data_IF_793068066067
#
_entry.id   IF_793068066067
#
_cell.length_a   1.000
_cell.length_b   1.000
_cell.length_c   1.000
_cell.angle_alpha   90.00
_cell.angle_beta   90.00
_cell.angle_gamma   90.00
#
_symmetry.space_group_name_H-M   'P 1'
#
loop_
_entity.id
_entity.type
_entity.pdbx_description
1 polymer ?
#
# COMPACT_ATOMS: atom_id res chain seq x y z
N UNK A 1 8.40 -3.34 -1.13
CA UNK A 1 8.55 -4.19 0.45
C UNK A 1 8.98 -5.33 0.40
N UNK A 2 9.94 -5.94 0.88
CA UNK A 2 10.47 -6.78 1.05
C UNK A 2 9.93 -8.00 1.67
N UNK A 3 9.36 -9.42 0.82
CA UNK A 3 8.81 -10.54 1.34
C UNK A 3 10.24 -11.38 1.57
N UNK A 4 9.40 -12.26 3.05
CA UNK A 4 10.28 -13.30 3.78
C UNK A 4 10.54 -14.74 3.01
N UNK A 5 11.96 -15.12 2.08
CA UNK A 5 12.07 -15.78 1.84
C UNK A 5 13.19 -16.99 3.24
N UNK A 6 12.34 -18.13 2.88
CA UNK A 6 13.65 -19.17 3.74
C UNK A 6 14.57 -20.18 3.45
N UNK A 7 15.69 -19.62 3.65
CA UNK A 7 16.84 -20.93 3.35
C UNK A 7 16.54 -21.64 4.72
N UNK A 8 18.44 -22.47 4.34
CA UNK A 8 18.21 -23.22 5.62
C UNK A 8 18.59 -22.80 6.93
N UNK A 9 19.45 -21.41 6.95
CA UNK A 9 19.81 -20.63 8.42
C UNK A 9 19.56 -19.14 8.18
N UNK A 10 18.96 -18.54 7.30
CA UNK A 10 18.88 -17.52 7.20
C UNK A 10 17.53 -16.75 6.68
N UNK A 11 17.18 -15.54 7.43
CA UNK A 11 16.00 -14.65 7.05
C UNK A 11 15.99 -13.69 5.31
N UNK A 12 15.79 -14.03 4.77
CA UNK A 12 16.52 -13.28 2.95
C UNK A 12 15.09 -12.85 2.67
N UNK A 13 15.16 -11.26 2.30
CA UNK A 13 14.09 -10.62 2.29
C UNK A 13 14.30 -9.79 0.59
N UNK A 14 13.28 -9.74 -0.07
CA UNK A 14 13.09 -10.02 -1.18
C UNK A 14 12.16 -8.85 -1.80
N UNK A 15 11.47 -7.75 -2.66
CA UNK A 15 10.45 -7.77 -2.87
C UNK A 15 9.12 -8.11 -3.00
N UNK A 16 9.40 -9.24 -4.00
CA UNK A 16 8.66 -9.78 -4.67
C UNK A 16 8.96 -11.52 -4.72
N UNK A 17 8.00 -12.23 -3.89
CA UNK A 17 8.59 -13.77 -4.28
C UNK A 17 7.32 -14.41 -5.09
N UNK A 18 7.68 -14.37 -6.56
CA UNK A 18 6.60 -15.36 -7.10
C UNK A 18 6.72 -16.97 -6.74
N UNK A 19 6.02 -17.37 -7.05
CA UNK A 19 5.52 -19.05 -6.74
C UNK A 19 5.11 -19.72 -8.55
N UNK A 20 5.33 -20.35 -9.18
CA UNK A 20 4.88 -20.50 -10.10
C UNK A 20 5.24 -22.33 -10.38
N UNK A 21 4.28 -23.24 -10.23
CA UNK A 21 4.42 -24.73 -10.43
C UNK A 21 5.45 -24.86 -9.24
N UNK A 22 5.20 -24.58 -8.45
CA UNK A 22 6.04 -24.96 -7.29
C UNK A 22 7.78 -24.51 -6.93
N UNK A 23 7.89 -23.79 -8.43
CA UNK A 23 9.04 -23.13 -8.45
C UNK A 23 9.06 -21.80 -7.73
N UNK A 24 9.98 -21.23 -6.89
CA UNK A 24 9.78 -19.66 -6.02
C UNK A 24 11.02 -18.85 -7.13
N UNK A 25 10.76 -18.00 -7.39
CA UNK A 25 11.06 -16.79 -8.25
C UNK A 25 11.33 -15.16 -7.16
N UNK A 26 12.51 -14.75 -6.99
CA UNK A 26 12.73 -13.57 -6.40
C UNK A 26 12.64 -12.22 -7.08
N UNK A 27 11.80 -11.42 -6.96
CA UNK A 27 12.09 -10.32 -7.79
C UNK A 27 12.18 -8.84 -6.74
N UNK A 28 13.11 -8.56 -7.17
CA UNK A 28 13.94 -6.99 -6.55
C UNK A 28 13.06 -6.28 -7.58
N UNK A 29 12.79 -5.09 -6.75
CA UNK A 29 12.11 -3.73 -7.46
C UNK A 29 13.19 -2.35 -7.29
N UNK A 30 13.64 -1.70 -8.14
CA UNK A 30 14.15 -0.27 -7.75
C UNK A 30 13.37 0.58 -8.64
N UNK A 31 13.15 1.98 -7.80
CA UNK A 31 12.41 2.96 -8.36
C UNK A 31 13.16 3.96 -7.77
N UNK A 32 13.89 5.05 -9.11
CA UNK A 32 14.53 6.20 -8.68
C UNK A 32 13.96 7.19 -9.76
N UNK A 33 13.82 8.15 -9.16
CA UNK A 33 13.11 9.74 -9.66
C UNK A 33 13.42 10.39 -9.72
N UNK A 34 13.53 11.70 -10.78
CA UNK A 34 13.86 12.93 -10.85
C UNK A 34 12.40 13.42 -10.67
N UNK A 35 12.27 14.93 -10.12
CA UNK A 35 11.45 15.75 -9.96
C UNK A 35 10.44 16.38 -10.94
N UNK A 36 9.10 15.75 -10.94
CA UNK A 36 8.15 16.00 -12.04
C UNK A 36 6.56 15.85 -11.62
N UNK A 37 6.18 17.38 -12.07
CA UNK A 37 4.78 17.37 -11.68
C UNK A 37 3.98 17.45 -13.16
N UNK A 38 3.24 16.26 -13.35
CA UNK A 38 2.17 16.06 -14.22
C UNK A 38 0.93 15.48 -13.84
N UNK A 39 -0.18 15.73 -14.87
CA UNK A 39 -0.90 14.91 -14.71
C UNK A 39 -1.60 13.80 -15.48
N UNK A 40 -2.15 12.12 -15.25
CA UNK A 40 -2.25 11.30 -15.73
C UNK A 40 -3.78 11.30 -15.56
N UNK A 41 -4.48 10.86 -16.61
CA UNK A 41 -5.90 10.15 -15.87
C UNK A 41 -6.59 11.03 -15.42
N UNK A 42 -6.80 12.54 -14.76
CA UNK A 42 -7.00 13.45 -14.34
C UNK A 42 -6.38 13.66 -12.84
N UNK A 43 -5.45 12.87 -12.21
CA UNK A 43 -4.75 12.57 -10.98
C UNK A 43 -3.58 13.19 -11.36
N UNK A 44 -3.31 14.01 -10.55
CA UNK A 44 -2.30 15.09 -10.06
C UNK A 44 -0.87 13.95 -9.14
N UNK A 45 0.37 14.37 -10.48
CA UNK A 45 1.45 13.02 -9.71
C UNK A 45 2.29 14.13 -9.67
N UNK A 46 3.18 14.80 -8.17
CA UNK A 46 4.05 14.90 -8.03
C UNK A 46 5.28 13.90 -6.88
N UNK A 47 6.40 14.14 -8.10
CA UNK A 47 7.07 13.14 -7.97
C UNK A 47 8.57 13.52 -7.19
N UNK A 48 9.22 13.14 -6.12
CA UNK A 48 10.39 13.67 -5.50
C UNK A 48 11.47 13.22 -6.16
N UNK A 49 12.81 14.02 -5.68
CA UNK A 49 14.02 14.22 -6.42
C UNK A 49 14.61 12.85 -5.28
N UNK A 50 15.10 11.87 -6.11
CA UNK A 50 16.05 10.59 -5.71
C UNK A 50 16.76 10.92 -5.89
N UNK A 51 17.81 11.82 -5.82
CA UNK A 51 19.25 12.23 -5.86
C UNK A 51 20.27 11.27 -5.44
N UNK A 52 21.80 11.33 -5.29
CA UNK A 52 22.53 10.57 -5.12
C UNK A 52 23.01 9.25 -5.99
N UNK A 53 23.12 9.87 -7.05
CA UNK A 53 22.88 8.42 -8.31
C UNK A 53 24.13 7.12 -8.15
N UNK A 54 25.62 8.04 -7.41
CA UNK A 54 26.62 7.10 -7.22
C UNK A 54 25.89 6.01 -6.27
N UNK A 55 25.26 6.57 -5.11
CA UNK A 55 25.11 5.23 -4.33
C UNK A 55 23.84 4.76 -4.67
N UNK A 56 23.00 5.22 -5.44
CA UNK A 56 21.74 4.44 -6.49
C UNK A 56 22.19 3.29 -6.97
N UNK A 57 23.56 3.33 -8.25
CA UNK A 57 23.66 2.33 -8.56
C UNK A 57 24.37 1.60 -7.95
N UNK A 58 25.55 1.34 -6.72
CA UNK A 58 25.71 0.71 -6.26
C UNK A 58 24.48 0.06 -5.17
N UNK A 59 23.31 0.76 -4.87
CA UNK A 59 22.62 -0.27 -4.40
C UNK A 59 21.92 -1.55 -5.51
N UNK A 60 21.63 -0.50 -6.57
CA UNK A 60 20.70 -1.68 -7.44
C UNK A 60 22.05 -2.96 -7.89
N UNK A 61 23.08 -2.90 -8.11
CA UNK A 61 24.15 -4.18 -8.04
C UNK A 61 23.96 -4.52 -7.04
N UNK A 62 24.18 -4.59 -6.06
CA UNK A 62 24.15 -5.07 -4.66
C UNK A 62 22.96 -5.76 -4.24
N UNK A 63 21.69 -5.60 -4.43
CA UNK A 63 20.76 -6.36 -4.92
C UNK A 63 20.59 -6.93 -5.63
N UNK A 64 21.40 -7.09 -7.01
CA UNK A 64 21.70 -8.01 -8.34
C UNK A 64 22.54 -9.08 -7.53
N UNK A 65 23.36 -8.76 -6.39
CA UNK A 65 24.61 -10.01 -5.79
C UNK A 65 23.49 -10.38 -4.91
N UNK A 66 22.46 -9.94 -4.16
CA UNK A 66 21.72 -10.29 -3.30
C UNK A 66 20.94 -11.76 -3.96
N UNK A 67 19.99 -11.28 -5.39
CA UNK A 67 19.15 -12.64 -5.97
C UNK A 67 20.41 -13.58 -6.28
N UNK A 68 21.77 -13.27 -6.59
CA UNK A 68 22.90 -14.36 -7.26
C UNK A 68 22.84 -15.76 -5.79
N UNK A 69 22.87 -14.55 -4.61
CA UNK A 69 23.77 -15.35 -3.61
C UNK A 69 21.77 -16.11 -3.01
N UNK A 70 20.66 -15.71 -3.26
CA UNK A 70 19.51 -16.38 -3.03
C UNK A 70 19.17 -17.84 -3.96
N UNK A 71 19.66 -17.67 -5.86
CA UNK A 71 19.63 -18.76 -6.27
C UNK A 71 20.42 -19.84 -5.73
N UNK A 72 21.86 -19.38 -5.63
CA UNK A 72 23.39 -20.03 -4.86
C UNK A 72 22.77 -20.52 -3.71
N UNK A 73 21.90 -20.39 -2.87
CA UNK A 73 22.01 -21.17 -1.60
C UNK A 73 20.06 -21.97 -1.95
N UNK A 74 19.76 -22.09 -2.76
CA UNK A 74 18.11 -23.08 -3.10
C UNK A 74 17.27 -22.29 -3.07
N UNK A 75 16.96 -21.11 -2.07
CA UNK A 75 16.10 -20.08 -1.99
C UNK A 75 14.77 -20.25 -2.74
N UNK A 76 15.60 -19.16 -4.18
CA UNK A 76 14.69 -19.79 -5.00
C UNK A 76 14.80 -20.15 -6.23
N UNK A 77 14.37 -20.45 -7.39
CA UNK A 77 15.16 -20.67 -9.15
C UNK A 77 15.74 -20.21 -9.69
N UNK A 78 15.26 -18.64 -9.48
CA UNK A 78 15.78 -17.70 -10.24
C UNK A 78 15.37 -16.02 -9.72
N UNK A 79 16.68 -14.83 -9.65
CA UNK A 79 16.25 -13.52 -9.37
C UNK A 79 15.96 -12.89 -10.39
N UNK A 80 15.13 -11.84 -10.23
CA UNK A 80 14.76 -11.00 -11.20
C UNK A 80 15.23 -9.45 -10.92
N UNK A 81 15.90 -8.86 -11.12
CA UNK A 81 15.77 -7.40 -10.58
C UNK A 81 15.26 -6.42 -11.69
N UNK A 82 14.14 -5.80 -11.30
CA UNK A 82 13.43 -4.35 -12.02
C UNK A 82 13.73 -3.56 -11.42
N UNK A 83 14.51 -2.49 -12.36
CA UNK A 83 14.89 -1.05 -12.32
C UNK A 83 14.12 -0.52 -13.08
N UNK A 84 13.17 0.88 -12.40
CA UNK A 84 12.50 1.96 -13.31
C UNK A 84 12.83 3.21 -12.54
N UNK A 85 13.13 3.97 -14.18
CA UNK A 85 13.68 5.29 -13.51
C UNK A 85 13.22 6.33 -14.50
N UNK A 86 13.12 7.97 -14.33
CA UNK A 86 12.55 8.76 -15.07
C UNK A 86 14.18 9.59 -14.83
N UNK A 87 15.34 9.72 -14.10
CA UNK A 87 16.54 10.15 -14.46
C UNK A 87 17.94 9.31 -15.28
N UNK A 88 17.37 9.25 -16.60
CA UNK A 88 18.54 9.27 -17.50
C UNK A 88 19.86 9.30 -16.77
N UNK A 89 20.32 9.99 -15.97
CA UNK A 89 21.76 9.83 -15.61
C UNK A 89 22.33 8.41 -15.49
N UNK A 90 21.31 7.25 -15.09
CA UNK A 90 21.30 6.48 -14.80
C UNK A 90 21.81 5.20 -15.90
N UNK A 91 20.94 5.44 -17.36
CA UNK A 91 21.63 5.02 -18.06
C UNK A 91 22.20 5.75 -19.44
N UNK A 92 22.25 6.97 -19.64
CA UNK A 92 23.43 7.41 -20.07
C UNK A 92 24.52 6.75 -19.57
N UNK A 93 25.58 6.75 -20.89
CA UNK A 93 27.10 6.81 -21.08
C UNK A 93 27.68 8.30 -20.82
N UNK A 94 28.16 8.34 -19.81
CA UNK A 94 28.92 9.50 -19.94
C UNK A 94 30.05 10.29 -20.72
N UNK A 95 30.81 9.34 -22.01
CA UNK A 95 30.86 9.63 -23.50
C UNK A 95 32.26 9.26 -23.11
N UNK A 96 33.21 9.64 -21.96
CA UNK A 96 34.50 9.96 -21.22
C UNK A 96 34.72 8.68 -20.04
N UNK A 97 35.75 8.48 -20.37
CA UNK A 97 36.26 7.48 -19.34
C UNK A 97 36.37 8.55 -17.96
N UNK A 98 35.63 9.41 -17.90
CA UNK A 98 36.94 9.43 -16.58
C UNK A 98 36.74 8.85 -15.14
N UNK A 99 37.49 9.12 -14.70
CA UNK A 99 37.60 8.00 -13.26
C UNK A 99 36.60 8.74 -12.65
N UNK A 100 35.53 8.25 -12.02
CA UNK A 100 34.79 8.53 -11.00
C UNK A 100 34.26 7.81 -10.25
N UNK A 101 34.04 8.06 -8.89
CA UNK A 101 33.99 7.67 -7.70
C UNK A 101 33.30 6.02 -7.74
N UNK A 102 31.77 6.24 -9.00
CA UNK A 102 31.09 5.09 -9.06
C UNK A 102 31.49 4.42 -10.28
N UNK A 103 32.54 4.57 -10.70
CA UNK A 103 32.30 3.97 -12.46
C UNK A 103 31.97 2.30 -12.41
N UNK A 104 32.56 1.95 -11.76
CA UNK A 104 32.65 0.36 -11.62
C UNK A 104 31.04 0.08 -11.23
N UNK A 105 30.51 0.83 -11.00
CA UNK A 105 28.98 0.81 -10.53
C UNK A 105 28.09 1.43 -11.72
N UNK A 106 28.40 1.91 -12.73
CA UNK A 106 27.81 2.60 -13.78
C UNK A 106 26.42 1.62 -14.61
N UNK A 107 25.78 1.97 -14.69
CA UNK A 107 24.54 1.24 -15.46
C UNK A 107 24.04 1.61 -16.74
N UNK A 108 24.54 2.17 -17.14
CA UNK A 108 24.35 2.53 -18.93
C UNK A 108 23.86 2.30 -19.66
N UNK A 109 23.83 1.96 -20.85
CA UNK A 109 23.24 1.19 -21.92
C UNK A 109 24.75 0.21 -22.61
N UNK A 110 24.05 -0.48 -22.79
CA UNK A 110 25.14 -1.55 -23.43
C UNK A 110 26.40 -1.82 -22.46
N UNK A 111 26.22 -1.54 -21.49
CA UNK A 111 27.40 -2.00 -19.95
C UNK A 111 27.24 -3.31 -20.19
N UNK A 112 28.51 -4.01 -19.95
CA UNK A 112 28.86 -5.63 -19.41
C UNK A 112 28.88 -4.93 -18.10
N UNK A 113 28.28 -6.07 -16.87
CA UNK A 113 28.78 -5.99 -15.54
C UNK A 113 29.12 -7.58 -15.01
N UNK A 114 30.03 -7.34 -14.07
CA UNK A 114 30.38 -9.01 -14.08
C UNK A 114 31.66 -8.71 -12.57
N UNK A 115 31.89 -9.49 -12.07
CA UNK A 115 32.73 -9.36 -11.47
C UNK A 115 33.50 -9.12 -9.98
N UNK A 116 34.34 -8.40 -9.75
CA UNK A 116 34.71 -7.50 -8.09
C UNK A 116 34.27 -6.16 -8.82
N UNK A 117 33.54 -5.59 -8.07
CA UNK A 117 32.98 -4.06 -8.09
C UNK A 117 33.49 -3.49 -7.04
N UNK A 118 34.26 -2.16 -7.23
CA UNK A 118 34.28 -1.46 -6.09
C UNK A 118 34.48 0.18 -6.64
N UNK A 119 34.73 1.14 -5.49
CA UNK A 119 34.37 2.49 -5.41
C UNK A 119 35.84 2.89 -5.81
N UNK A 120 36.63 3.87 -6.67
CA UNK A 120 37.55 4.54 -6.94
C UNK A 120 38.37 4.95 -5.92
N UNK A 121 40.16 4.85 -6.25
CA UNK A 121 40.76 4.38 -4.76
C UNK A 121 40.44 5.79 -4.13
N UNK A 122 40.28 7.39 -4.48
CA UNK A 122 39.49 8.68 -3.97
C UNK A 122 38.54 8.69 -3.78
N UNK A 123 37.71 7.52 -3.39
CA UNK A 123 36.26 7.72 -2.75
C UNK A 123 36.12 7.89 -1.66
N UNK A 124 35.19 9.02 -1.30
CA UNK A 124 35.65 9.44 0.28
C UNK A 124 34.66 8.88 0.97
N UNK A 125 35.65 9.11 2.44
CA UNK A 125 34.49 7.79 3.61
C UNK A 125 33.50 8.32 3.43
N UNK A 126 32.45 9.55 3.79
CA UNK A 126 31.10 10.09 3.55
C UNK A 126 30.61 9.40 3.23
N UNK A 127 31.10 9.05 1.53
CA UNK A 127 30.35 8.49 -0.15
C UNK A 127 29.97 7.19 0.46
N UNK A 128 30.97 6.32 0.98
CA UNK A 128 31.07 4.73 0.91
C UNK A 128 30.63 4.37 2.20
N UNK A 129 30.05 5.46 3.16
CA UNK A 129 29.36 5.24 4.23
C UNK A 129 28.10 4.18 4.27
N UNK A 130 28.11 2.71 4.81
CA UNK A 130 27.27 1.60 4.85
C UNK A 130 27.58 0.81 3.56
N UNK A 131 28.58 1.05 2.67
CA UNK A 131 28.56 0.48 1.54
C UNK A 131 30.11 0.66 1.06
N UNK A 132 30.60 0.04 2.19
CA UNK A 132 32.23 -0.02 1.93
C UNK A 132 32.70 -1.23 1.33
N UNK A 133 32.11 -2.43 1.56
CA UNK A 133 32.37 -3.86 1.12
C UNK A 133 32.16 -3.60 -0.88
N UNK A 134 33.50 -4.02 -1.38
CA UNK A 134 33.33 -4.66 -2.45
C UNK A 134 32.08 -5.32 -2.87
N UNK A 135 31.06 -4.94 -3.83
CA UNK A 135 30.35 -6.08 -4.44
C UNK A 135 30.73 -7.31 -5.93
N UNK A 136 30.13 -8.25 -5.10
CA UNK A 136 30.89 -9.70 -6.11
C UNK A 136 29.82 -10.12 -6.73
N UNK A 137 29.69 -9.82 -8.61
CA UNK A 137 28.75 -10.44 -9.20
C UNK A 137 29.37 -11.21 -9.88
N UNK A 138 28.60 -12.57 -9.82
CA UNK A 138 29.40 -13.95 -10.12
C UNK A 138 28.56 -14.55 -11.87
N UNK A 139 27.70 -13.81 -12.12
CA UNK A 139 27.05 -13.92 -13.14
C UNK A 139 27.69 -12.50 -14.46
N UNK A 140 27.09 -12.66 -15.61
CA UNK A 140 27.89 -11.68 -16.72
C UNK A 140 26.53 -11.32 -17.32
N UNK A 141 25.88 -9.40 -17.08
CA UNK A 141 24.91 -8.94 -17.39
C UNK A 141 25.40 -8.34 -18.59
N UNK A 142 24.53 -8.15 -19.48
CA UNK A 142 24.64 -6.51 -20.31
C UNK A 142 23.72 -6.00 -20.26
N UNK A 143 23.78 -4.85 -19.88
CA UNK A 143 22.52 -3.84 -19.60
C UNK A 143 22.12 -3.20 -20.64
N UNK A 144 20.89 -3.48 -20.99
CA UNK A 144 19.70 -3.06 -22.28
C UNK A 144 18.31 -2.42 -21.25
N UNK A 145 18.12 -0.93 -21.37
CA UNK A 145 17.72 -0.02 -20.96
C UNK A 145 16.50 -0.51 -22.10
N UNK A 146 15.17 -0.62 -21.79
CA UNK A 146 13.70 0.14 -22.16
C UNK A 146 12.88 0.72 -22.14
N UNK A 147 12.36 1.78 -23.03
CA UNK A 147 11.69 2.68 -22.72
C UNK A 147 10.16 2.01 -22.37
N UNK A 148 9.98 2.45 -20.72
CA UNK A 148 8.89 2.21 -20.22
C UNK A 148 7.76 2.99 -20.63
N UNK A 149 7.31 4.39 -20.63
CA UNK A 149 6.01 5.34 -20.15
C UNK A 149 6.71 6.33 -20.58
N UNK A 150 6.39 7.39 -21.07
CA UNK A 150 5.90 8.63 -21.64
C UNK A 150 4.60 9.41 -20.43
N UNK A 151 5.11 10.37 -19.50
CA UNK A 151 3.68 11.27 -18.72
C UNK A 151 3.65 12.21 -19.01
N UNK A 152 4.96 12.85 -19.73
CA UNK A 152 4.85 14.43 -19.91
C UNK A 152 5.75 14.46 -21.10
N UNK A 153 6.09 15.47 -21.55
CA UNK A 153 6.79 15.95 -22.60
C UNK A 153 7.94 16.92 -21.61
N UNK A 154 7.72 16.96 -20.29
CA UNK A 154 9.09 18.09 -19.71
C UNK A 154 10.21 16.97 -19.17
N UNK A 155 11.22 17.65 -18.97
CA UNK A 155 12.28 16.78 -18.55
C UNK A 155 11.60 16.35 -17.45
N UNK A 156 12.29 14.86 -17.01
CA UNK A 156 11.66 13.80 -16.47
C UNK A 156 10.21 13.11 -16.67
N UNK A 157 9.57 13.16 -17.59
CA UNK A 157 8.77 12.32 -18.13
C UNK A 157 8.66 11.04 -19.01
N UNK A 158 9.93 10.86 -19.23
CA UNK A 158 10.19 9.69 -19.68
C UNK A 158 10.81 8.51 -18.83
N UNK A 159 10.10 7.06 -18.73
CA UNK A 159 10.24 6.36 -17.59
C UNK A 159 11.59 5.53 -18.57
N UNK A 160 12.42 4.61 -18.07
CA UNK A 160 12.74 3.66 -18.77
C UNK A 160 13.06 2.78 -17.67
N UNK A 161 13.28 1.08 -18.02
CA UNK A 161 12.92 -0.12 -17.56
C UNK A 161 14.79 -0.62 -17.85
N UNK A 162 15.33 -1.12 -16.85
CA UNK A 162 16.28 -2.31 -16.86
C UNK A 162 15.89 -3.64 -16.31
N UNK A 163 15.91 -4.63 -16.59
CA UNK A 163 15.05 -6.33 -16.02
C UNK A 163 16.47 -7.28 -16.56
N UNK A 164 17.36 -7.47 -14.96
CA UNK A 164 18.18 -8.62 -15.78
C UNK A 164 17.46 -9.82 -14.91
N UNK A 165 17.81 -11.18 -15.64
CA UNK A 165 17.69 -12.52 -14.73
C UNK A 165 18.69 -13.56 -14.66
N UNK A 166 19.04 -13.82 -12.93
CA UNK A 166 20.29 -14.26 -13.08
C UNK A 166 19.86 -15.70 -13.36
N UNK A 167 19.04 -16.07 -14.55
CA UNK A 167 18.58 -17.08 -15.47
C UNK A 167 19.73 -16.76 -16.97
N UNK A 168 19.95 -15.58 -17.23
CA UNK A 168 20.51 -15.14 -18.68
C UNK A 168 21.88 -14.97 -18.92
N UNK A 169 22.14 -16.20 -17.56
CA UNK A 169 23.95 -16.27 -17.81
C UNK A 169 24.05 -17.58 -19.14
N UNK A 170 24.55 -16.30 -20.60
CA UNK A 170 24.40 -17.34 -21.42
C UNK A 170 25.82 -17.80 -21.69
N UNK A 171 26.29 -19.09 -21.61
CA UNK A 171 26.96 -19.64 -22.96
C UNK A 171 25.95 -19.42 -23.89
N UNK A 172 25.80 -18.80 -24.79
CA UNK A 172 25.41 -18.58 -26.50
C UNK A 172 24.06 -18.22 -26.23
N UNK A 173 24.21 -17.11 -27.25
CA UNK A 173 22.81 -16.33 -27.78
C UNK A 173 22.05 -17.01 -28.90
N UNK A 174 20.75 -16.99 -27.95
CA UNK A 174 19.72 -16.39 -28.64
C UNK A 174 18.43 -15.46 -28.18
N UNK A 175 18.79 -14.39 -28.92
CA UNK A 175 18.11 -12.68 -28.52
C UNK A 175 16.59 -13.19 -28.58
N UNK A 176 15.98 -12.75 -27.99
CA UNK A 176 14.43 -12.43 -28.02
C UNK A 176 14.59 -11.23 -26.95
N UNK A 177 14.89 -9.83 -27.67
CA UNK A 177 14.55 -8.69 -26.78
C UNK A 177 12.94 -8.60 -26.53
N UNK A 178 12.91 -8.61 -24.69
CA UNK A 178 11.74 -8.05 -24.25
C UNK A 178 11.17 -6.94 -24.83
N UNK A 179 10.39 -6.85 -25.18
CA UNK A 179 9.31 -5.31 -25.45
C UNK A 179 8.69 -5.43 -24.79
N UNK A 180 8.40 -4.21 -24.08
CA UNK A 180 7.18 -3.79 -23.13
C UNK A 180 5.82 -3.98 -24.00
N UNK A 181 4.83 -4.31 -23.77
CA UNK A 181 3.34 -4.20 -24.39
C UNK A 181 3.30 -2.20 -24.76
N UNK A 182 3.23 -1.90 -25.72
CA UNK A 182 3.24 -0.11 -26.07
C UNK A 182 1.87 0.29 -25.05
N UNK A 183 2.28 1.61 -24.39
CA UNK A 183 0.86 2.47 -24.05
C UNK A 183 -0.50 1.23 -23.56
N UNK A 184 -0.96 1.22 -22.81
CA UNK A 184 -2.76 1.09 -22.27
C UNK A 184 -3.19 2.30 -23.00
N UNK A 185 -3.31 2.72 -23.86
CA UNK A 185 -4.05 3.37 -24.54
C UNK A 185 -5.57 3.03 -24.58
N UNK A 186 -6.18 3.71 -23.31
CA UNK A 186 -7.60 3.19 -22.68
C UNK A 186 -8.59 2.91 -24.00
N UNK A 187 -9.12 2.25 -24.03
CA UNK A 187 -10.69 1.56 -24.94
C UNK A 187 -10.32 0.32 -24.93
N UNK A 188 -10.76 -0.72 -24.07
CA UNK A 188 -11.52 -1.90 -24.35
C UNK A 188 -12.31 -1.98 -22.64
N UNK A 189 -12.86 -1.69 -22.60
CA UNK A 189 -13.95 -2.37 -21.32
C UNK A 189 -14.53 -3.71 -22.19
N UNK A 190 -14.03 -4.88 -21.90
CA UNK A 190 -14.78 -6.01 -21.93
C UNK A 190 -15.66 -6.39 -21.24
N UNK A 191 -16.84 -6.35 -21.26
CA UNK A 191 -18.29 -6.71 -20.52
C UNK A 191 -18.41 -8.20 -20.25
N UNK A 192 -18.40 -8.72 -19.36
CA UNK A 192 -18.24 -10.38 -19.19
C UNK A 192 -17.75 -10.96 -18.22
N UNK A 193 -17.82 -11.54 -17.23
CA UNK A 193 -17.47 -12.04 -16.13
C UNK A 193 -18.17 -12.46 -14.84
N UNK A 194 -19.44 -12.39 -14.18
CA UNK A 194 -19.85 -12.12 -12.99
C UNK A 194 -20.13 -13.53 -12.69
N UNK A 195 -19.03 -14.16 -11.77
CA UNK A 195 -18.93 -15.29 -10.91
C UNK A 195 -18.80 -14.23 -9.57
N UNK A 196 -20.00 -13.58 -8.98
CA UNK A 196 -19.87 -13.73 -7.49
C UNK A 196 -21.04 -14.80 -6.99
N UNK A 197 -20.46 -15.38 -6.22
CA UNK A 197 -21.20 -16.60 -4.97
C UNK A 197 -22.11 -15.39 -4.13
N UNK A 198 -23.84 -15.42 -4.88
CA UNK A 198 -24.44 -14.89 -3.53
C UNK A 198 -24.34 -15.36 -2.07
N UNK A 199 -23.21 -14.16 -1.59
CA UNK A 199 -23.58 -14.27 0.08
C UNK A 199 -24.88 -14.00 0.46
N UNK A 200 -25.93 -14.57 0.87
CA UNK A 200 -27.23 -13.93 1.39
C UNK A 200 -26.83 -12.59 2.37
N UNK A 201 -26.91 -11.26 1.95
CA UNK A 201 -26.57 -10.28 3.38
C UNK A 201 -28.43 -10.33 3.60
N UNK A 202 -28.17 -10.61 5.11
CA UNK A 202 -29.69 -10.33 5.52
C UNK A 202 -29.96 -9.10 5.75
N UNK A 203 -31.11 -8.31 5.28
CA UNK A 203 -31.76 -6.81 5.47
C UNK A 203 -31.62 -6.36 6.88
N UNK A 204 -30.77 -5.65 7.37
CA UNK A 204 -31.33 -5.09 8.61
C UNK A 204 -31.43 -4.09 8.91
N UNK A 205 -31.83 -3.02 8.65
CA UNK A 205 -31.82 -1.49 8.59
C UNK A 205 -30.85 -0.34 7.73
N UNK A 206 -31.52 -0.64 6.38
CA UNK A 206 -30.86 -0.30 5.38
C UNK A 206 -30.38 1.15 5.28
N UNK A 207 -28.58 0.68 5.09
CA UNK A 207 -27.59 1.61 4.61
C UNK A 207 -27.54 1.71 3.03
N UNK A 208 -28.57 1.64 2.13
CA UNK A 208 -28.76 1.31 0.75
C UNK A 208 -28.01 1.88 0.20
N UNK A 209 -27.06 3.04 0.24
CA UNK A 209 -25.87 3.16 -0.48
C UNK A 209 -24.47 2.34 -0.23
N UNK A 210 -24.30 2.20 1.32
CA UNK A 210 -23.31 1.37 1.84
C UNK A 210 -24.27 -0.11 0.75
N UNK A 211 -24.80 -0.74 1.20
CA UNK A 211 -25.17 -2.09 0.23
C UNK A 211 -25.03 -2.43 -0.71
N UNK A 212 -25.06 -1.13 -1.92
CA UNK A 212 -24.69 -1.21 -3.44
C UNK A 212 -23.13 -0.78 -3.50
N UNK A 213 -22.81 0.36 -2.44
CA UNK A 213 -20.91 0.27 -2.62
C UNK A 213 -20.07 -1.20 -2.39
N UNK A 214 -20.84 -2.46 -1.33
CA UNK A 214 -20.76 -3.34 -1.04
C UNK A 214 -20.56 -4.61 -1.95
N UNK A 215 -21.94 -4.42 -2.91
CA UNK A 215 -22.06 -5.11 -4.18
C UNK A 215 -21.40 -4.79 -5.09
N UNK A 216 -20.59 -3.62 -5.84
CA UNK A 216 -19.45 -3.52 -6.18
C UNK A 216 -18.34 -4.43 -5.98
N UNK A 217 -17.49 -5.07 -4.75
CA UNK A 217 -17.13 -5.60 -4.71
C UNK A 217 -15.59 -4.96 -4.96
N UNK A 218 -15.29 -3.99 -5.27
CA UNK A 218 -13.86 -3.09 -5.54
C UNK A 218 -12.79 -3.34 -3.87
N UNK A 219 -11.58 -3.43 -4.24
CA UNK A 219 -10.73 -3.33 -3.28
C UNK A 219 -10.10 -2.24 -3.16
N UNK A 220 -10.50 -1.27 -2.01
CA UNK A 220 -9.73 -0.26 -1.55
C UNK A 220 -8.48 -0.64 -1.25
N UNK A 221 -7.42 0.41 -2.07
CA UNK A 221 -5.37 -0.16 -2.25
C UNK A 221 -5.23 0.86 -0.54
N UNK A 222 -5.90 2.21 -0.25
CA UNK A 222 -5.60 2.50 0.68
C UNK A 222 -7.00 3.49 1.28
N UNK A 223 -6.59 4.54 2.60
CA UNK A 223 -7.78 4.94 3.29
C UNK A 223 -7.97 5.83 2.28
N UNK A 224 -7.82 6.58 1.66
CA UNK A 224 -7.32 7.55 0.36
C UNK A 224 -8.40 6.85 -0.54
N UNK A 225 -7.87 5.70 -1.11
CA UNK A 225 -8.78 5.20 -2.38
C UNK A 225 -10.00 4.25 -1.62
N UNK A 226 -10.05 3.72 -0.24
CA UNK A 226 -11.35 3.91 0.20
C UNK A 226 -12.49 4.96 -0.01
N UNK A 227 -12.06 5.86 0.26
CA UNK A 227 -12.66 7.44 0.39
C UNK A 227 -13.52 7.73 -0.58
N UNK A 228 -12.69 7.47 -1.76
CA UNK A 228 -12.71 8.42 -2.85
C UNK A 228 -13.46 7.48 -4.19
N UNK A 229 -13.45 5.78 -4.24
CA UNK A 229 -14.27 5.28 -4.23
C UNK A 229 -15.96 4.99 -3.48
N UNK A 230 -15.69 5.25 -2.56
CA UNK A 230 -17.33 5.78 -1.61
C UNK A 230 -17.82 6.83 -2.32
N UNK A 231 -17.16 8.08 -2.07
CA UNK A 231 -17.58 9.37 -2.28
C UNK A 231 -18.05 9.31 -4.08
N UNK A 232 -17.33 8.62 -4.83
CA UNK A 232 -17.50 8.35 -5.94
C UNK A 232 -19.23 7.98 -6.22
N UNK A 233 -19.21 6.79 -5.89
CA UNK A 233 -20.37 5.79 -5.38
C UNK A 233 -21.87 6.89 -4.94
N UNK A 234 -21.71 7.26 -4.20
CA UNK A 234 -22.72 8.34 -3.81
C UNK A 234 -22.92 9.54 -4.54
N UNK A 235 -21.92 9.88 -5.10
CA UNK A 235 -22.58 10.74 -6.26
C UNK A 235 -23.34 9.91 -7.42
N UNK A 236 -22.59 8.95 -7.81
CA UNK A 236 -23.85 7.86 -9.00
C UNK A 236 -24.76 7.22 -8.34
N UNK A 237 -25.41 7.57 -7.05
CA UNK A 237 -26.88 6.84 -6.56
C UNK A 237 -27.22 8.43 -5.98
N UNK A 238 -26.97 9.47 -6.63
CA UNK A 238 -27.36 10.72 -6.59
C UNK A 238 -27.12 11.97 -5.26
N UNK A 239 -26.22 11.84 -4.16
CA UNK A 239 -25.95 12.60 -3.20
C UNK A 239 -24.92 13.59 -3.99
N UNK A 240 -25.13 14.90 -3.46
CA UNK A 240 -23.85 15.65 -3.84
C UNK A 240 -22.76 16.12 -2.70
N UNK A 241 -21.94 15.15 -3.42
CA UNK A 241 -20.60 15.14 -2.22
C UNK A 241 -19.33 15.53 -2.44
N UNK A 242 -19.11 16.49 -0.70
CA UNK A 242 -17.48 17.17 -0.33
C UNK A 242 -16.94 16.19 0.20
N UNK A 243 -15.63 16.13 -0.45
CA UNK A 243 -14.49 15.53 0.14
C UNK A 243 -14.07 16.35 1.16
N UNK A 244 -13.37 15.46 2.41
CA UNK A 244 -12.45 16.56 3.72
C UNK A 244 -13.08 17.76 3.59
N UNK A 245 -14.55 18.06 4.30
CA UNK A 245 -15.34 19.13 4.73
C UNK A 245 -15.08 19.56 6.26
N UNK A 246 -14.14 21.13 5.88
CA UNK A 246 -14.30 21.56 7.41
C UNK A 246 -15.30 21.95 8.05
N UNK A 247 -15.48 22.17 8.89
CA UNK A 247 -16.42 21.86 10.32
C UNK A 247 -15.68 22.81 11.24
N UNK A 248 -14.62 23.58 11.17
CA UNK A 248 -13.93 24.62 12.44
C UNK A 248 -12.91 23.36 12.47
N UNK A 249 -12.87 23.15 13.96
CA UNK A 249 -11.91 22.18 14.57
C UNK A 249 -11.74 21.14 14.19
N UNK A 250 -13.03 20.42 13.07
CA UNK A 250 -13.26 19.22 12.74
C UNK A 250 -13.63 19.14 11.37
N UNK A 251 -12.31 18.17 10.77
CA UNK A 251 -12.74 17.41 9.52
C UNK A 251 -13.59 16.01 8.99
N UNK A 252 -14.20 16.33 7.93
CA UNK A 252 -15.09 15.32 7.85
C UNK A 252 -14.59 14.59 6.18
N UNK A 253 -14.47 12.79 6.24
CA UNK A 253 -13.85 12.55 5.19
C UNK A 253 -14.68 12.80 4.26
N UNK A 254 -16.18 12.19 4.07
CA UNK A 254 -17.24 12.49 3.56
C UNK A 254 -18.29 13.16 3.80
N UNK A 255 -18.98 14.10 3.29
CA UNK A 255 -20.22 14.91 3.29
C UNK A 255 -21.37 15.02 2.34
N UNK A 256 -22.15 14.06 2.04
CA UNK A 256 -23.49 13.64 1.23
C UNK A 256 -24.10 14.43 1.58
N UNK A 257 -25.01 15.08 0.76
CA UNK A 257 -26.10 15.60 0.82
C UNK A 257 -27.22 15.59 -0.62
N UNK A 258 -28.14 15.02 0.13
CA UNK A 258 -29.95 14.70 -1.07
C UNK A 258 -30.83 14.71 -0.51
N UNK A 259 -31.57 15.29 -1.30
CA UNK A 259 -33.22 15.92 -0.85
C UNK A 259 -33.08 16.78 0.61
N UNK A 260 -33.82 15.68 1.87
CA UNK A 260 -33.59 16.40 3.24
C UNK A 260 -32.63 15.48 3.55
N UNK A 261 -32.00 14.58 3.11
CA UNK A 261 -31.26 13.39 3.60
C UNK A 261 -29.48 14.21 3.52
N UNK A 262 -28.44 14.00 4.96
CA UNK A 262 -27.57 14.86 4.98
C UNK A 262 -26.50 13.87 6.14
N UNK A 263 -25.75 13.45 5.06
CA UNK A 263 -25.08 11.98 5.58
C UNK A 263 -23.32 12.88 5.53
N UNK A 264 -22.94 12.33 6.97
CA UNK A 264 -21.43 12.46 7.76
C UNK A 264 -20.63 11.45 7.48
N UNK A 265 -19.81 11.09 7.12
CA UNK A 265 -18.67 9.85 7.43
C UNK A 265 -17.33 9.62 7.23
N UNK A 266 -16.54 9.04 8.39
CA UNK A 266 -15.89 8.50 8.56
C UNK A 266 -14.80 7.38 7.97
N UNK A 267 -14.28 7.47 7.19
CA UNK A 267 -13.62 6.08 6.70
C UNK A 267 -12.31 5.77 6.96
N UNK A 268 -11.93 4.55 7.66
CA UNK A 268 -10.91 3.83 8.05
C UNK A 268 -10.66 2.57 6.62
N UNK A 269 -9.69 2.58 6.60
CA UNK A 269 -8.86 1.35 5.80
C UNK A 269 -8.09 0.63 6.36
N UNK A 270 -7.67 -0.46 7.33
CA UNK A 270 -6.74 -1.12 8.35
C UNK A 270 -6.75 -2.41 7.52
N UNK A 271 -5.25 -2.87 6.77
CA UNK A 271 -5.13 -3.71 5.84
C UNK A 271 -3.94 -4.60 6.78
N UNK A 272 -3.94 -5.90 6.78
CA UNK A 272 -2.73 -6.72 6.67
C UNK A 272 -2.33 -7.02 5.24
N UNK A 273 -1.45 -7.71 5.73
CA UNK A 273 -0.26 -8.02 4.14
C UNK A 273 -1.19 -9.34 3.50
N UNK A 274 -1.21 -8.52 1.97
CA UNK A 274 -2.11 -9.46 1.10
C UNK A 274 -1.38 -9.00 -0.64
N UNK A 275 -1.03 -10.08 -0.76
CA UNK A 275 -0.41 -10.15 -2.38
C UNK A 275 -1.10 -11.01 -3.29
N UNK A 276 -2.02 -10.16 -4.08
CA UNK A 276 -3.07 -11.62 -4.77
C UNK A 276 -3.96 -11.18 -5.98
N UNK A 277 -3.79 -11.89 -7.08
CA UNK A 277 -4.49 -11.20 -8.21
C UNK A 277 -5.72 -11.63 -8.60
N UNK A 278 -6.53 -10.00 -8.50
CA UNK A 278 -7.99 -9.71 -8.46
C UNK A 278 -8.92 -8.80 -10.01
N UNK A 279 -9.84 -9.54 -10.58
CA UNK A 279 -10.27 -9.36 -11.81
C UNK A 279 -8.75 -9.13 -12.38
N UNK A 280 -7.72 -9.93 -12.78
CA UNK A 280 -7.12 -9.86 -13.77
C UNK A 280 -5.98 -8.51 -13.16
N UNK A 281 -5.78 -8.08 -12.40
CA UNK A 281 -5.27 -6.85 -11.65
C UNK A 281 -4.37 -7.47 -10.25
N UNK A 282 -2.78 -6.90 -10.19
CA UNK A 282 -2.34 -7.44 -9.11
C UNK A 282 -2.45 -6.36 -7.99
N UNK A 283 -2.73 -6.81 -6.66
CA UNK A 283 -3.11 -6.09 -5.68
C UNK A 283 -2.05 -6.85 -4.58
N UNK A 284 -2.07 -5.62 -4.06
CA UNK A 284 -0.53 -5.63 -3.20
C UNK A 284 -1.01 -4.98 -2.04
N UNK A 285 -1.42 -5.08 -1.05
CA UNK A 285 -1.85 -4.51 0.80
C UNK A 285 -0.78 -4.82 1.34
N UNK A 286 -0.06 -3.08 2.10
CA UNK A 286 0.64 -3.49 2.90
C UNK A 286 0.19 -3.84 4.15
N UNK A 287 0.95 -4.33 4.96
CA UNK A 287 0.41 -4.25 6.96
C UNK A 287 1.01 -3.47 7.33
N UNK A 288 -0.21 -2.80 7.49
CA UNK A 288 -0.60 -1.56 8.72
C UNK A 288 -1.22 -2.51 9.99
N UNK A 289 0.54 -2.69 10.94
CA UNK A 289 0.39 -2.46 11.78
C UNK A 289 -0.13 -1.82 12.82
N UNK A 290 -0.02 -1.85 14.40
CA UNK A 290 -0.66 -1.39 15.26
C UNK A 290 -1.98 -1.08 15.37
N UNK A 291 -2.58 -2.64 15.50
CA UNK A 291 -4.15 -2.38 15.84
C UNK A 291 -5.11 -1.69 17.25
N UNK A 292 -3.89 -1.50 18.30
CA UNK A 292 -4.20 -1.19 19.21
C UNK A 292 -4.44 0.68 19.31
N UNK A 293 -3.55 1.32 18.02
CA UNK A 293 -3.66 2.73 17.92
C UNK A 293 -4.82 2.75 17.10
N UNK A 294 -4.93 1.98 15.96
CA UNK A 294 -6.29 2.01 15.03
C UNK A 294 -7.29 2.25 15.45
N UNK A 295 -7.64 1.05 16.76
CA UNK A 295 -9.21 0.58 17.13
C UNK A 295 -9.26 2.14 18.07
N UNK A 296 -8.50 3.00 18.48
CA UNK A 296 -8.53 3.79 18.99
C UNK A 296 -8.95 4.73 18.24
N UNK A 297 -8.14 5.17 16.96
CA UNK A 297 -8.80 5.80 16.23
C UNK A 297 -10.15 6.04 15.50
N UNK A 298 -10.24 4.70 15.72
CA UNK A 298 -11.78 4.53 14.77
C UNK A 298 -12.82 4.50 15.64
N UNK A 299 -12.67 4.26 17.29
CA UNK A 299 -13.69 5.03 18.16
C UNK A 299 -13.90 6.74 18.44
N UNK A 300 -12.96 7.29 18.23
CA UNK A 300 -12.48 8.45 18.26
C UNK A 300 -13.29 9.15 17.04
N UNK A 301 -13.65 8.77 16.01
CA UNK A 301 -14.08 8.99 14.64
C UNK A 301 -15.76 8.99 15.31
N UNK A 302 -16.03 7.88 15.89
CA UNK A 302 -17.58 7.73 16.95
C UNK A 302 -17.54 8.60 17.57
N UNK A 303 -16.88 9.30 18.02
CA UNK A 303 -17.00 10.30 18.98
C UNK A 303 -17.23 11.52 18.36
N UNK A 304 -16.41 11.88 17.56
CA UNK A 304 -16.46 12.76 16.72
C UNK A 304 -17.72 13.25 16.15
N UNK A 305 -17.97 11.89 14.97
CA UNK A 305 -19.73 11.82 15.07
C UNK A 305 -20.43 12.29 15.86
N UNK A 306 -20.49 11.58 17.15
CA UNK A 306 -21.30 12.26 18.00
C UNK A 306 -21.80 13.58 17.86
N UNK A 307 -20.66 14.13 18.28
CA UNK A 307 -20.32 15.89 18.05
C UNK A 307 -20.91 16.66 17.15
N UNK A 308 -20.85 16.14 15.69
CA UNK A 308 -21.35 16.54 14.28
C UNK A 308 -22.98 16.20 14.38
N UNK A 309 -23.48 15.51 14.65
CA UNK A 309 -24.92 15.26 14.52
C UNK A 309 -25.62 15.87 16.43
N UNK A 310 -25.04 15.94 17.31
CA UNK A 310 -25.59 16.69 18.45
C UNK A 310 -25.58 18.13 17.98
N UNK A 311 -24.96 18.34 17.11
CA UNK A 311 -24.76 19.99 16.53
C UNK A 311 -25.61 19.95 15.36
N UNK A 312 -25.87 19.48 15.03
CA UNK A 312 -26.59 19.19 13.25
C UNK A 312 -27.43 17.83 13.77
N UNK A 313 -28.65 17.95 13.84
CA UNK A 313 -29.42 16.85 14.42
C UNK A 313 -30.12 16.18 13.04
N UNK A 314 -30.15 17.28 11.94
CA UNK A 314 -30.44 17.56 10.37
C UNK A 314 -29.10 16.27 9.76
N UNK A 315 -28.36 16.13 10.15
CA UNK A 315 -27.41 15.16 9.75
C UNK A 315 -27.01 13.61 10.25
N UNK A 316 -26.87 12.73 9.34
CA UNK A 316 -26.60 11.04 10.20
C UNK A 316 -25.15 11.21 10.20
N UNK A 317 -24.68 10.52 10.62
CA UNK A 317 -22.88 10.25 11.01
C UNK A 317 -22.80 8.68 11.10
N UNK A 318 -21.84 8.46 10.11
CA UNK A 318 -21.33 7.04 10.29
C UNK A 318 -19.89 6.82 9.78
N UNK A 319 -19.24 5.72 11.01
CA UNK A 319 -18.08 5.57 11.28
C UNK A 319 -17.89 3.99 10.22
N UNK A 320 -17.27 4.12 9.45
CA UNK A 320 -16.82 2.74 8.10
C UNK A 320 -15.34 2.51 8.41
N UNK A 321 -15.11 1.15 8.88
CA UNK A 321 -14.00 0.62 8.88
C UNK A 321 -13.96 -0.65 7.88
N UNK A 322 -13.20 -0.70 7.07
CA UNK A 322 -12.66 -2.05 5.74
C UNK A 322 -11.72 -2.40 6.18
N UNK A 323 -11.04 -3.84 6.75
CA UNK A 323 -10.28 -4.15 6.99
C UNK A 323 -10.16 -6.13 6.40
N UNK A 324 -9.39 -6.47 6.12
CA UNK A 324 -8.62 -7.81 6.02
C UNK A 324 -7.63 -8.59 6.83
N UNK A 325 -7.70 -7.36 8.21
CA UNK A 325 -6.93 -7.83 9.21
C UNK A 325 -7.88 -8.69 10.40
N UNK A 326 -7.99 -10.17 9.91
CA UNK A 326 -8.79 -10.77 11.12
C UNK A 326 -8.58 -10.23 12.65
N UNK A 327 -7.74 -9.80 13.10
CA UNK A 327 -7.27 -9.12 14.93
C UNK A 327 -8.64 -8.08 14.86
N UNK A 328 -8.87 -7.50 14.09
CA UNK A 328 -10.01 -6.36 14.28
C UNK A 328 -11.54 -7.09 14.62
N UNK A 329 -11.58 -8.08 13.83
CA UNK A 329 -13.05 -8.33 14.40
C UNK A 329 -13.06 -9.93 15.47
N UNK A 330 -12.07 -10.42 15.01
CA UNK A 330 -12.19 -11.87 16.06
C UNK A 330 -11.79 -11.30 17.61
N UNK A 331 -12.60 -12.10 18.22
CA UNK A 331 -12.03 -11.77 20.00
C UNK A 331 -10.59 -11.87 20.44
N UNK A 332 -10.42 -11.07 21.46
CA UNK A 332 -9.13 -11.00 21.96
C UNK A 332 -8.26 -12.20 22.75
N UNK A 333 -7.48 -12.91 22.08
CA UNK A 333 -6.68 -13.88 22.69
C UNK A 333 -6.09 -13.48 24.02
N UNK A 334 -5.73 -12.50 24.38
CA UNK A 334 -5.54 -12.00 26.10
C UNK A 334 -6.54 -10.97 26.60
N UNK A 335 -6.69 -11.31 27.83
CA UNK A 335 -8.05 -10.80 28.14
C UNK A 335 -7.88 -9.12 28.92
N UNK A 336 -6.20 -9.24 29.28
CA UNK A 336 -5.40 -7.95 29.81
C UNK A 336 -4.49 -6.76 28.94
N UNK A 337 -5.09 -6.83 27.57
CA UNK A 337 -4.94 -6.13 26.67
C UNK A 337 -4.51 -4.53 27.21
N UNK A 338 -3.56 -3.82 26.76
CA UNK A 338 -3.79 -2.60 27.05
C UNK A 338 -5.04 -1.38 26.11
N UNK A 339 -5.28 -2.08 25.09
CA UNK A 339 -6.28 -1.77 24.39
C UNK A 339 -7.55 -2.09 24.74
N UNK A 340 -7.89 -2.95 25.68
CA UNK A 340 -8.79 -3.70 26.01
C UNK A 340 -10.40 -2.78 25.67
N UNK A 341 -10.18 -1.51 26.02
CA UNK A 341 -11.58 -0.54 26.08
C UNK A 341 -12.09 -0.17 24.81
N UNK A 342 -10.72 -0.36 23.99
CA UNK A 342 -11.02 0.24 22.28
C UNK A 342 -11.19 -1.30 21.81
N UNK A 343 -11.35 -2.54 21.82
CA UNK A 343 -11.53 -3.82 21.61
C UNK A 343 -12.54 -3.69 20.09
N UNK A 344 -12.62 -3.95 18.61
CA UNK A 344 -14.23 -3.74 18.50
C UNK A 344 -14.13 -5.10 17.52
N UNK A 345 -13.93 -6.24 18.14
CA UNK A 345 -14.40 -7.10 17.96
C UNK A 345 -16.01 -7.02 17.75
N UNK A 346 -16.35 -8.39 16.54
CA UNK A 346 -17.50 -8.78 15.98
C UNK A 346 -18.22 -8.69 17.40
N UNK A 347 -19.83 -8.77 17.62
CA UNK A 347 -20.58 -8.59 18.51
C UNK A 347 -20.13 -7.79 19.95
N UNK A 348 -19.46 -6.76 20.14
CA UNK A 348 -19.15 -6.24 20.97
C UNK A 348 -20.09 -5.17 21.32
N UNK A 349 -20.97 -4.48 22.17
CA UNK A 349 -21.55 -3.92 22.86
C UNK A 349 -20.26 -2.56 23.20
N UNK A 350 -20.04 -1.27 22.42
CA UNK A 350 -19.07 -0.30 23.16
C UNK A 350 -20.05 0.70 23.27
N UNK A 351 -19.65 1.03 24.83
CA UNK A 351 -20.70 2.28 24.97
C UNK A 351 -19.36 3.04 26.33
N UNK A 352 -19.46 4.30 26.58
CA UNK A 352 -19.05 4.51 28.11
C UNK A 352 -17.67 5.21 27.79
N UNK A 353 -17.22 5.41 28.74
CA UNK A 353 -15.87 5.47 28.47
C UNK A 353 -14.23 4.82 28.01
N UNK A 354 -14.04 5.41 26.77
CA UNK A 354 -12.92 3.89 26.44
C UNK A 354 -11.49 5.19 26.60
N UNK A 355 -10.41 4.15 27.45
CA UNK A 355 -9.16 4.58 27.65
C UNK A 355 -8.05 3.66 27.73
N UNK A 356 -7.09 4.02 27.62
CA UNK A 356 -5.95 3.17 28.05
C UNK A 356 -5.75 2.34 29.50
N UNK A 357 -5.28 1.16 28.98
CA UNK A 357 -4.97 0.73 30.18
C UNK A 357 -3.62 1.22 31.07
N UNK A 358 -3.48 1.39 32.45
CA UNK A 358 -2.43 2.12 33.29
C UNK A 358 -1.10 1.60 32.72
N UNK A 359 -1.09 0.26 32.13
CA UNK A 359 0.58 -0.70 31.92
C UNK A 359 0.45 -0.06 30.16
N UNK A 360 -0.25 1.29 29.65
CA UNK A 360 0.06 1.66 27.98
C UNK A 360 1.36 2.26 28.33
N UNK A 361 2.16 1.43 27.22
CA UNK A 361 3.73 2.79 26.93
C UNK A 361 3.51 3.93 26.28
N UNK A 362 4.28 4.69 26.12
CA UNK A 362 3.75 6.35 26.07
C UNK A 362 3.98 6.55 24.58
N UNK A 363 4.41 5.68 24.02
CA UNK A 363 4.61 5.12 22.49
C UNK A 363 3.43 4.93 21.73
N UNK A 364 2.69 4.33 22.82
CA UNK A 364 1.34 3.49 22.12
C UNK A 364 0.10 4.15 22.15
N UNK A 365 0.49 5.61 23.89
CA UNK A 365 -0.82 6.41 23.45
C UNK A 365 -0.44 7.75 23.35
N UNK A 366 0.85 7.86 22.50
CA UNK A 366 1.35 9.25 22.22
C UNK A 366 0.50 9.92 21.14
N UNK A 367 -0.10 11.17 21.58
CA UNK A 367 -1.51 11.66 20.67
C UNK A 367 -2.63 11.05 20.81
N UNK A 368 -3.02 10.58 21.86
CA UNK A 368 -4.02 9.21 21.90
C UNK A 368 -4.57 9.43 23.64
N UNK A 369 -3.81 10.40 24.29
CA UNK A 369 -4.13 10.10 26.15
C UNK A 369 -5.21 10.51 26.59
N UNK A 370 -5.68 10.97 25.74
CA UNK A 370 -7.39 12.08 26.17
C UNK A 370 -8.47 10.38 26.26
N UNK A 371 -9.15 9.93 27.11
CA UNK A 371 -10.05 9.34 26.71
C UNK A 371 -11.19 9.27 26.03
N UNK A 372 -11.89 8.73 25.38
CA UNK A 372 -12.66 8.73 24.33
C UNK A 372 -14.59 8.07 25.00
N UNK A 373 -15.58 9.78 25.33
CA UNK A 373 -16.01 9.47 25.97
C UNK A 373 -17.59 9.27 24.60
N UNK A 374 -17.93 8.30 24.81
CA UNK A 374 -19.48 8.25 23.91
C UNK A 374 -20.68 8.32 24.84
N UNK A 375 -21.33 8.62 24.04
CA UNK A 375 -23.12 8.93 24.66
C UNK A 375 -23.83 7.71 24.25
N UNK A 376 -23.72 7.29 23.32
CA UNK A 376 -24.09 5.88 22.43
C UNK A 376 -23.65 4.62 23.14
N UNK A 377 -24.23 3.78 22.89
CA UNK A 377 -24.50 2.57 23.33
C UNK A 377 -23.99 1.66 21.56
N UNK A 378 -23.43 1.11 21.02
CA UNK A 378 -22.91 0.72 19.76
C UNK A 378 -22.95 -0.82 19.67
N UNK A 379 -23.96 -1.58 18.98
CA UNK A 379 -23.17 -2.82 18.86
C UNK A 379 -22.26 -3.15 17.73
N UNK A 380 -21.28 -4.22 17.93
CA UNK A 380 -20.19 -4.30 16.73
C UNK A 380 -21.04 -5.54 15.92
N UNK A 381 -21.13 -5.07 14.87
CA UNK A 381 -21.85 -6.23 13.99
C UNK A 381 -20.49 -5.66 12.45
N UNK A 382 -19.40 -6.86 12.55
CA UNK A 382 -18.86 -6.82 11.24
C UNK A 382 -19.60 -8.22 10.37
N UNK A 383 -19.65 -7.35 9.07
CA UNK A 383 -19.80 -7.48 7.76
C UNK A 383 -19.28 -8.09 6.58
N UNK A 384 -19.56 -9.20 6.39
CA UNK A 384 -18.35 -9.75 4.90
C UNK A 384 -18.66 -8.92 4.07
N UNK A 385 -17.47 -8.28 3.11
CA UNK A 385 -17.78 -7.74 1.95
C UNK A 385 -17.05 -7.97 1.01
N UNK A 386 -15.56 -8.70 0.75
CA UNK A 386 -15.51 -9.61 0.01
C UNK A 386 -14.46 -10.39 0.21
N UNK A 387 -14.37 -11.75 -0.08
CA UNK A 387 -13.45 -12.61 -0.41
C UNK A 387 -12.83 -13.04 -1.78
N UNK A 388 -11.24 -12.96 -1.28
CA UNK A 388 -10.16 -13.10 -2.89
C UNK A 388 -10.50 -14.92 -3.17
N UNK A 389 -10.69 -15.34 -2.30
CA UNK A 389 -10.54 -16.92 -1.84
C UNK A 389 -10.30 -17.56 -0.58
N UNK A 390 -9.95 -18.55 0.06
CA UNK A 390 -10.22 -19.21 1.28
C UNK A 390 -8.31 -19.28 2.00
N UNK A 391 -7.41 -18.33 1.62
CA UNK A 391 -5.84 -18.42 1.95
C UNK A 391 -5.97 -17.07 2.97
N UNK A 392 -4.99 -16.92 3.56
CA UNK A 392 -4.95 -16.23 5.11
C UNK A 392 -4.81 -14.49 4.68
N UNK A 393 -5.86 -13.85 4.94
CA UNK A 393 -6.20 -12.14 5.13
C UNK A 393 -6.79 -11.98 3.67
N UNK A 394 -7.52 -13.14 2.97
CA UNK A 394 -8.14 -13.03 1.60
C UNK A 394 -9.95 -12.55 2.21
N UNK A 395 -9.97 -12.67 3.24
CA UNK A 395 -11.64 -12.28 3.75
C UNK A 395 -11.15 -10.72 4.09
N UNK A 396 -12.07 -9.81 3.63
CA UNK A 396 -12.62 -8.74 4.02
C UNK A 396 -13.63 -8.55 4.72
N UNK A 397 -13.56 -7.85 5.61
CA UNK A 397 -15.03 -7.35 6.73
C UNK A 397 -15.13 -5.98 6.57
N UNK A 398 -16.01 -5.35 6.78
CA UNK A 398 -16.62 -3.99 7.09
C UNK A 398 -17.31 -3.95 8.24
N UNK A 399 -17.15 -2.68 9.27
CA UNK A 399 -17.95 -2.68 10.53
C UNK A 399 -18.13 -0.81 10.17
N UNK A 400 -19.21 -0.89 10.19
CA UNK A 400 -20.22 0.30 9.89
C UNK A 400 -21.05 0.75 11.25
N UNK A 401 -20.70 1.72 11.71
CA UNK A 401 -21.63 2.32 13.00
C UNK A 401 -22.00 4.04 12.77
N UNK A 402 -23.50 3.92 12.79
CA UNK A 402 -24.70 4.67 12.77
C UNK A 402 -24.57 5.55 14.03
N UNK A 403 -23.54 6.63 14.27
CA UNK A 403 -23.67 7.47 15.38
C UNK A 403 -24.64 7.99 16.13
N UNK A 404 -25.28 7.94 17.02
CA UNK A 404 -26.50 8.34 17.57
C UNK A 404 -26.31 9.89 18.15
N UNK A 405 -27.39 10.74 18.47
CA UNK A 405 -27.48 11.52 18.84
C UNK A 405 -28.54 11.94 19.69
N UNK A 406 -27.28 11.52 20.87
CA UNK A 406 -27.65 11.87 22.54
C UNK A 406 -27.33 13.32 23.13
N UNK A 407 -27.55 13.84 24.29
CA UNK A 407 -27.27 14.52 25.31
C UNK A 407 -26.54 14.15 25.72
N UNK A 408 -25.31 15.06 26.31
CA UNK A 408 -24.18 14.85 27.12
C UNK A 408 -25.01 14.29 28.63
N UNK A 409 -24.53 13.51 29.49
CA UNK A 409 -25.54 13.42 30.55
C UNK A 409 -24.29 14.48 31.30
N UNK A 410 -25.63 15.11 32.27
CA UNK A 410 -25.14 16.03 33.10
C UNK A 410 -23.90 16.24 33.86
N UNK A 411 -23.06 16.68 34.32
CA UNK A 411 -22.06 16.98 35.28
C UNK A 411 -22.79 16.53 36.59
N UNK A 412 -22.58 15.57 37.44
CA UNK A 412 -23.44 15.88 38.82
C UNK A 412 -21.99 16.22 39.65
#
# INVERSE_FOLDING_TARGET
MEMKAHGPNTKVYVDILASIEGRKYAIELKYKTRPIECVIDGEEFSLNNHGAQDLGRYDVLKDLQRLEQMVADGVVVEGILVFLTNDASYNSDPGQDKQTADRNFRLHEGKGVSGKLTWGEQTGQGTMKGREEPLSIRGRYDLHWANYSRVSSKSGGEFQCLMLSTSGVQTESTEKAWSPPSVITATEIVTGFTNTTEIAVKDDGATPWFDSFAKQGEIPLSQIDLRDKLANHLREVGYLVSVNRDLGNEKIDIWAERDNETIAIEVRNKTALIQAVYQGQSISLKNQAAQDVSRYDYISDIGKLESVVRNRPDVTGYALLLSNDSGYWNPPKKLNAVDGKFRIHDGRLLSGVCSWADEAASGTTSGREVPIHLTGTYPLEWRPYLRLDNAKNHEFQALLVKATNLPKPSAH
#
